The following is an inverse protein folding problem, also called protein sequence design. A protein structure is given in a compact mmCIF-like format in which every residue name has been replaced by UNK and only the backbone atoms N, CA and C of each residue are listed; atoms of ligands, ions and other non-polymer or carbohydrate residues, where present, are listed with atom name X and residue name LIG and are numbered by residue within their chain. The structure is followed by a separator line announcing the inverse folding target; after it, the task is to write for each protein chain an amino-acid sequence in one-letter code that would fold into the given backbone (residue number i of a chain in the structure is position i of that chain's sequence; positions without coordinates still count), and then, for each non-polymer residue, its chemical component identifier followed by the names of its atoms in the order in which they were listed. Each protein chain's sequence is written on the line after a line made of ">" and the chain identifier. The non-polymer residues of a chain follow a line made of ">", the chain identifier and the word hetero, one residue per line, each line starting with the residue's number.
data_IF_106911324128
#
_entry.id   IF_106911324128
#
_cell.length_a   1.000
_cell.length_b   1.000
_cell.length_c   1.000
_cell.angle_alpha   90.00
_cell.angle_beta   90.00
_cell.angle_gamma   90.00
#
_symmetry.space_group_name_H-M   'P 1'
#
loop_
_entity.id
_entity.type
_entity.pdbx_description
1 polymer ?
#
# COMPACT_ATOMS: atom_id res chain seq x y z
N UNK A 1 65.51 -21.56 33.84
CA UNK A 1 66.27 -22.54 34.74
C UNK A 1 66.11 -23.21 32.76
N UNK A 2 67.54 -24.28 33.44
CA UNK A 2 67.79 -25.14 32.56
C UNK A 2 67.40 -26.39 32.39
N UNK A 3 66.39 -27.42 32.36
CA UNK A 3 66.94 -28.33 32.46
C UNK A 3 67.65 -29.61 31.36
N UNK A 4 68.00 -30.43 31.91
CA UNK A 4 68.72 -31.46 31.79
C UNK A 4 68.88 -32.38 30.62
N UNK A 5 68.56 -31.90 28.80
CA UNK A 5 68.53 -32.59 27.80
C UNK A 5 69.04 -31.78 27.14
N UNK A 6 69.73 -30.59 26.85
CA UNK A 6 70.68 -30.08 26.30
C UNK A 6 69.91 -29.00 24.81
N UNK A 7 68.70 -29.42 24.56
CA UNK A 7 68.15 -28.62 23.46
C UNK A 7 67.51 -27.52 23.91
N UNK A 8 68.25 -26.42 24.08
CA UNK A 8 67.99 -24.64 23.91
C UNK A 8 67.08 -24.94 23.14
N UNK A 9 65.60 -24.48 23.75
CA UNK A 9 64.45 -24.16 22.95
C UNK A 9 64.33 -23.02 22.87
N UNK A 10 64.73 -22.46 21.76
CA UNK A 10 65.10 -21.59 20.80
C UNK A 10 63.85 -20.10 21.42
N UNK A 11 64.28 -19.19 22.02
CA UNK A 11 63.22 -18.11 22.52
C UNK A 11 62.26 -17.66 21.41
N UNK A 12 62.55 -18.03 19.75
CA UNK A 12 61.30 -17.72 19.33
C UNK A 12 60.11 -19.10 19.37
N UNK A 13 60.70 -20.34 19.83
CA UNK A 13 59.51 -21.24 20.08
C UNK A 13 58.73 -20.95 21.00
N UNK A 14 59.19 -20.13 22.19
CA UNK A 14 57.95 -19.50 23.01
C UNK A 14 57.01 -18.39 22.64
N UNK A 15 58.01 -17.77 21.95
CA UNK A 15 57.39 -16.81 20.87
C UNK A 15 55.91 -17.29 19.68
N UNK A 16 56.26 -18.38 19.37
CA UNK A 16 55.48 -18.74 18.65
C UNK A 16 53.94 -19.49 19.68
N UNK A 17 54.49 -19.96 20.67
CA UNK A 17 53.66 -20.56 21.54
C UNK A 17 52.43 -19.50 22.31
N UNK A 18 53.45 -18.35 22.46
CA UNK A 18 52.76 -17.02 22.66
C UNK A 18 51.35 -16.22 21.84
N UNK A 19 52.07 -16.58 20.41
CA UNK A 19 51.46 -16.44 19.16
C UNK A 19 50.08 -17.20 19.23
N UNK A 20 50.13 -18.66 19.24
CA UNK A 20 49.79 -20.01 18.90
C UNK A 20 48.59 -19.38 20.30
N UNK A 21 48.61 -19.15 21.55
CA UNK A 21 47.30 -18.54 22.70
C UNK A 21 46.62 -17.26 21.85
N UNK A 22 47.47 -16.22 21.51
CA UNK A 22 46.79 -15.37 21.51
C UNK A 22 45.68 -15.65 20.00
N UNK A 23 46.38 -16.37 19.19
CA UNK A 23 45.33 -16.75 18.20
C UNK A 23 43.93 -17.49 18.77
N UNK A 24 44.08 -18.22 19.68
CA UNK A 24 43.10 -19.49 20.27
C UNK A 24 42.25 -18.62 20.74
N UNK A 25 42.82 -17.52 21.95
CA UNK A 25 41.84 -16.36 22.61
C UNK A 25 40.85 -15.93 21.67
N UNK A 26 41.60 -15.31 20.39
CA UNK A 26 40.97 -14.59 19.62
C UNK A 26 40.29 -14.90 18.64
N UNK A 27 39.95 -16.20 18.23
CA UNK A 27 39.28 -17.29 17.82
C UNK A 27 37.96 -17.68 18.69
N UNK A 28 38.65 -18.33 20.00
CA UNK A 28 37.19 -18.03 20.73
C UNK A 28 36.26 -17.08 20.97
N UNK A 29 36.53 -16.31 20.99
CA UNK A 29 35.89 -14.59 21.24
C UNK A 29 34.93 -14.39 19.73
N UNK A 30 36.06 -14.62 18.79
CA UNK A 30 34.97 -14.29 17.28
C UNK A 30 34.01 -15.45 17.14
N UNK A 31 33.93 -16.58 17.84
CA UNK A 31 33.22 -17.92 17.68
C UNK A 31 31.75 -17.49 18.44
N UNK A 32 32.21 -16.70 19.62
CA UNK A 32 31.27 -16.30 20.50
C UNK A 32 30.33 -15.70 19.76
N UNK A 33 30.86 -14.23 19.05
CA UNK A 33 30.13 -13.30 18.63
C UNK A 33 29.79 -13.67 16.86
N UNK A 34 30.35 -14.54 16.61
CA UNK A 34 29.32 -15.43 15.44
C UNK A 34 28.54 -15.87 15.24
N UNK A 35 27.89 -16.58 16.82
CA UNK A 35 26.99 -17.51 17.38
C UNK A 35 25.91 -17.22 17.62
N UNK A 36 26.64 -15.44 18.69
CA UNK A 36 25.63 -14.44 18.92
C UNK A 36 25.01 -13.17 17.35
N UNK A 37 25.41 -13.43 16.69
CA UNK A 37 25.40 -12.55 15.72
C UNK A 37 24.43 -13.20 14.69
N UNK A 38 24.90 -14.17 14.76
CA UNK A 38 23.60 -14.91 13.60
C UNK A 38 22.34 -15.37 14.77
N UNK A 39 22.19 -15.59 15.98
CA UNK A 39 21.12 -15.79 16.39
C UNK A 39 20.46 -14.15 16.48
N UNK A 40 20.92 -13.03 16.36
CA UNK A 40 20.58 -11.85 16.19
C UNK A 40 19.95 -11.16 14.63
N UNK A 41 20.35 -12.04 13.62
CA UNK A 41 20.04 -12.18 12.35
C UNK A 41 18.91 -13.26 12.41
N UNK A 42 18.76 -13.80 12.82
CA UNK A 42 17.47 -14.89 12.58
C UNK A 42 16.31 -14.44 13.56
N UNK A 43 16.93 -13.63 14.40
CA UNK A 43 15.11 -12.86 14.75
C UNK A 43 14.61 -11.13 14.43
N UNK A 44 16.11 -10.80 13.79
CA UNK A 44 15.48 -9.65 13.27
C UNK A 44 14.78 -10.30 11.47
N UNK A 45 15.47 -11.39 11.44
CA UNK A 45 14.41 -11.57 9.89
C UNK A 45 13.48 -12.15 10.15
N UNK A 46 12.68 -12.86 11.29
CA UNK A 46 11.33 -12.69 11.59
C UNK A 46 10.56 -11.69 11.78
N UNK A 47 11.33 -10.96 12.36
CA UNK A 47 10.57 -9.28 12.66
C UNK A 47 10.79 -8.79 11.14
N UNK A 48 11.19 -9.17 10.15
CA UNK A 48 11.48 -8.31 8.89
C UNK A 48 10.21 -8.92 7.94
N UNK A 49 10.11 -10.50 8.10
CA UNK A 49 9.11 -11.02 7.82
C UNK A 49 7.45 -10.49 8.21
N UNK A 50 7.31 -10.08 9.53
CA UNK A 50 6.40 -10.02 10.32
C UNK A 50 6.08 -8.23 9.94
N UNK A 51 7.12 -7.45 9.87
CA UNK A 51 6.93 -6.19 9.67
C UNK A 51 6.70 -6.14 8.06
N UNK A 52 7.23 -6.68 7.05
CA UNK A 52 6.53 -6.86 5.88
C UNK A 52 5.20 -7.38 5.66
N UNK A 53 4.74 -8.13 5.86
CA UNK A 53 2.98 -8.19 5.95
C UNK A 53 2.08 -7.61 6.68
N UNK A 54 2.65 -6.74 7.87
CA UNK A 54 1.79 -5.62 8.43
C UNK A 54 1.83 -4.43 7.25
N UNK A 55 2.87 -4.44 7.14
CA UNK A 55 2.98 -3.14 5.69
C UNK A 55 2.04 -3.36 4.93
N UNK A 56 2.04 -4.35 4.12
CA UNK A 56 1.30 -5.38 3.00
C UNK A 56 -0.44 -4.94 3.31
N UNK A 57 -0.37 -5.51 4.35
CA UNK A 57 -1.85 -5.06 5.16
C UNK A 57 -2.45 -3.52 4.44
N UNK A 58 -1.36 -3.04 5.61
CA UNK A 58 -1.10 -1.55 5.47
C UNK A 58 -1.70 -0.56 4.19
N UNK A 59 -1.20 -1.03 3.04
CA UNK A 59 -0.89 -0.93 1.59
C UNK A 59 -2.29 -1.06 0.65
N UNK A 60 -2.97 -2.65 1.26
CA UNK A 60 -4.14 -2.59 0.38
C UNK A 60 -5.02 -2.36 1.43
N UNK A 61 -5.19 -1.98 2.85
CA UNK A 61 -6.12 -1.02 3.15
C UNK A 61 -6.54 0.03 2.64
N UNK A 62 -5.30 1.13 2.41
CA UNK A 62 -4.82 2.32 1.88
C UNK A 62 -5.78 2.67 0.61
N UNK A 63 -5.21 0.91 -0.31
CA UNK A 63 -5.42 1.45 -1.63
C UNK A 63 -7.00 1.09 -1.93
N UNK A 64 -8.04 0.25 -1.01
CA UNK A 64 -9.35 0.08 -0.97
C UNK A 64 -10.16 1.28 -0.43
N UNK A 65 -9.68 1.96 0.64
CA UNK A 65 -9.80 3.69 0.95
C UNK A 65 -9.78 4.58 -0.33
N UNK A 66 -8.76 4.48 -1.13
CA UNK A 66 -8.58 5.48 -2.17
C UNK A 66 -9.68 5.17 -3.23
N UNK A 67 -9.96 3.81 -3.85
CA UNK A 67 -11.01 3.12 -4.66
C UNK A 67 -12.71 3.75 -3.84
N UNK A 68 -12.66 3.39 -2.43
CA UNK A 68 -13.93 3.81 -1.59
C UNK A 68 -14.50 5.25 -1.87
N UNK A 69 -13.23 6.39 -1.64
CA UNK A 69 -12.94 8.22 -2.17
C UNK A 69 -13.47 8.22 -3.25
N UNK A 70 -12.97 7.06 -4.33
CA UNK A 70 -13.24 7.66 -5.99
C UNK A 70 -14.89 7.49 -6.32
N UNK A 71 -15.66 6.58 -5.53
CA UNK A 71 -16.77 5.76 -5.46
C UNK A 71 -17.69 6.67 -5.26
N UNK A 72 -17.55 7.01 -3.90
CA UNK A 72 -18.00 8.40 -2.99
C UNK A 72 -18.30 9.75 -3.73
N UNK A 73 -16.75 10.30 -4.12
CA UNK A 73 -16.78 11.23 -4.83
C UNK A 73 -18.20 11.49 -6.09
N UNK A 74 -18.24 9.83 -7.00
CA UNK A 74 -19.08 10.40 -8.25
C UNK A 74 -20.46 9.65 -7.64
N UNK A 75 -20.49 9.38 -6.55
CA UNK A 75 -22.11 9.51 -6.04
C UNK A 75 -22.32 10.22 -5.35
N UNK A 76 -21.58 11.65 -4.85
CA UNK A 76 -21.63 12.99 -4.34
C UNK A 76 -21.59 14.01 -5.68
N UNK A 77 -20.94 13.93 -6.76
CA UNK A 77 -21.42 14.48 -8.21
C UNK A 77 -22.78 14.42 -8.70
N UNK A 78 -22.94 13.14 -8.81
CA UNK A 78 -24.30 12.62 -9.49
C UNK A 78 -25.56 13.02 -8.83
N UNK A 79 -25.42 12.66 -6.96
CA UNK A 79 -26.51 13.70 -6.30
C UNK A 79 -26.48 15.40 -6.04
N UNK A 80 -25.30 15.90 -6.68
CA UNK A 80 -25.09 17.09 -7.02
C UNK A 80 -26.18 17.72 -7.64
N UNK A 81 -25.50 16.88 -8.71
CA UNK A 81 -26.23 17.55 -10.50
C UNK A 81 -27.31 17.01 -10.33
N UNK A 82 -28.39 16.10 -9.94
CA UNK A 82 -29.33 15.51 -9.77
C UNK A 82 -30.37 16.90 -8.86
N UNK A 83 -29.68 17.58 -7.92
CA UNK A 83 -30.54 18.57 -6.73
C UNK A 83 -30.25 19.31 -7.48
N UNK A 84 -29.16 19.78 -8.77
CA UNK A 84 -29.42 21.13 -9.25
C UNK A 84 -30.31 21.24 -10.17
N UNK A 85 -29.86 20.02 -11.16
CA UNK A 85 -31.18 19.72 -11.87
C UNK A 85 -32.74 19.91 -11.52
N UNK A 86 -33.14 19.26 -10.67
CA UNK A 86 -34.64 19.43 -10.26
C UNK A 86 -34.46 21.09 -9.37
N UNK A 87 -34.06 21.71 -9.00
CA UNK A 87 -33.75 22.86 -8.28
C UNK A 87 -34.11 23.80 -10.04
N UNK A 88 -33.56 23.49 -11.29
CA UNK A 88 -33.71 24.31 -12.52
C UNK A 88 -34.76 24.03 -12.78
N UNK A 89 -35.42 23.22 -12.81
CA UNK A 89 -36.67 22.29 -13.63
C UNK A 89 -37.88 22.63 -12.65
N UNK A 90 -38.13 22.30 -11.81
CA UNK A 90 -38.66 23.24 -10.61
C UNK A 90 -38.76 24.97 -10.62
N UNK A 91 -37.83 25.34 -10.86
CA UNK A 91 -37.91 26.83 -10.98
C UNK A 91 -38.28 27.54 -12.49
N UNK A 92 -38.10 26.70 -13.45
CA UNK A 92 -38.58 27.28 -14.63
C UNK A 92 -40.15 26.62 -14.37
N UNK A 93 -40.57 25.65 -13.89
CA UNK A 93 -42.27 25.23 -13.66
C UNK A 93 -42.59 26.44 -13.25
N UNK A 94 -41.84 27.39 -11.97
CA UNK A 94 -42.72 28.13 -11.23
C UNK A 94 -42.52 29.32 -12.33
N UNK A 95 -41.79 29.92 -13.20
CA UNK A 95 -42.13 30.70 -14.49
C UNK A 95 -43.41 30.67 -15.02
N UNK A 96 -44.37 29.63 -15.47
CA UNK A 96 -44.66 28.79 -16.63
C UNK A 96 -44.73 29.31 -18.03
N UNK A 97 -43.71 29.66 -18.10
CA UNK A 97 -42.30 30.02 -19.56
C UNK A 97 -42.31 28.88 -20.37
N UNK A 98 -42.93 28.27 -21.14
CA UNK A 98 -42.49 26.98 -22.06
C UNK A 98 -41.39 26.97 -22.55
N UNK A 99 -40.43 28.24 -23.00
CA UNK A 99 -38.94 27.99 -23.58
C UNK A 99 -38.56 27.47 -22.56
N UNK A 100 -38.49 28.34 -21.29
CA UNK A 100 -37.42 28.01 -19.78
C UNK A 100 -37.88 27.03 -19.34
N UNK A 101 -39.16 26.19 -19.60
CA UNK A 101 -39.09 24.74 -19.13
C UNK A 101 -38.82 23.76 -20.05
N UNK A 102 -38.70 23.83 -21.60
CA UNK A 102 -38.01 23.56 -22.99
C UNK A 102 -36.81 23.21 -22.34
N UNK A 103 -35.73 24.84 -22.19
CA UNK A 103 -34.34 24.77 -21.90
C UNK A 103 -34.15 23.80 -20.63
N UNK A 104 -34.89 24.27 -19.52
CA UNK A 104 -34.40 23.01 -17.83
C UNK A 104 -34.92 21.88 -18.27
N UNK A 105 -35.63 21.30 -19.21
CA UNK A 105 -35.80 19.96 -19.61
C UNK A 105 -34.65 19.84 -20.73
N UNK A 106 -34.23 20.40 -21.42
CA UNK A 106 -33.60 20.06 -23.23
C UNK A 106 -32.85 18.94 -22.74
N UNK A 107 -31.96 17.93 -21.95
CA UNK A 107 -31.54 16.85 -21.42
C UNK A 107 -32.56 15.68 -21.96
N UNK A 108 -33.53 15.54 -21.16
CA UNK A 108 -34.70 15.23 -21.30
C UNK A 108 -35.36 14.99 -22.68
N UNK A 109 -36.05 16.57 -22.81
CA UNK A 109 -36.61 16.73 -24.40
C UNK A 109 -35.89 15.91 -25.48
N UNK A 110 -34.40 16.04 -25.61
CA UNK A 110 -33.85 15.90 -26.68
C UNK A 110 -34.19 14.46 -27.18
N UNK A 111 -33.66 13.71 -25.72
CA UNK A 111 -33.84 12.44 -25.66
C UNK A 111 -35.19 11.64 -25.97
N UNK A 112 -35.94 11.97 -25.81
CA UNK A 112 -37.58 12.02 -26.06
C UNK A 112 -37.88 12.29 -27.38
N UNK A 113 -37.32 13.20 -28.04
CA UNK A 113 -37.69 13.86 -29.40
C UNK A 113 -36.76 12.66 -30.38
N UNK A 114 -35.61 12.37 -29.74
CA UNK A 114 -35.00 10.76 -30.72
C UNK A 114 -35.83 9.92 -30.94
N UNK A 115 -35.81 9.70 -29.57
CA UNK A 115 -36.81 8.49 -29.67
C UNK A 115 -38.15 8.29 -30.06
N UNK A 116 -38.44 9.45 -30.49
CA UNK A 116 -39.81 9.64 -31.08
C UNK A 116 -39.63 9.64 -32.39
N UNK A 117 -38.38 10.06 -32.78
CA UNK A 117 -38.34 10.15 -34.32
C UNK A 117 -37.61 8.91 -34.74
N UNK A 118 -36.86 7.97 -34.09
CA UNK A 118 -36.74 6.47 -34.51
C UNK A 118 -38.17 5.78 -34.39
N UNK A 119 -38.48 6.01 -33.16
CA UNK A 119 -40.34 4.92 -33.55
C UNK A 119 -41.09 5.75 -34.52
N UNK A 120 -41.06 6.81 -35.40
CA UNK A 120 -42.02 7.33 -36.47
C UNK A 120 -40.82 6.43 -37.80
N UNK A 121 -39.57 6.48 -37.99
CA UNK A 121 -39.00 5.56 -38.50
C UNK A 121 -39.68 4.67 -38.78
N UNK A 122 -39.49 3.81 -37.50
CA UNK A 122 -40.19 2.36 -37.32
C UNK A 122 -41.60 2.13 -37.68
N UNK A 123 -42.11 2.66 -38.25
CA UNK A 123 -43.94 2.40 -38.07
C UNK A 123 -44.45 1.43 -38.86
N UNK A 124 -44.00 0.66 -39.20
CA UNK A 124 -44.22 -0.69 -39.74
C UNK A 124 -43.44 -1.88 -39.39
N UNK A 125 -42.11 -2.17 -38.80
CA UNK A 125 -40.84 -2.68 -38.97
C UNK A 125 -40.88 -3.87 -37.56
N UNK A 126 -39.92 -4.72 -38.16
CA UNK A 126 -39.75 -5.79 -36.84
C UNK A 126 -39.51 -5.39 -35.76
N UNK A 127 -38.94 -4.11 -35.56
CA UNK A 127 -38.43 -3.45 -34.56
C UNK A 127 -39.21 -1.71 -33.98
N UNK A 128 -40.29 -2.40 -34.29
CA UNK A 128 -41.23 -0.98 -33.62
C UNK A 128 -41.80 -0.95 -31.93
N UNK A 129 -41.67 -2.58 -31.62
CA UNK A 129 -42.15 -2.72 -30.45
C UNK A 129 -40.96 -1.69 -29.58
N UNK A 130 -39.98 -2.52 -29.61
CA UNK A 130 -38.38 -2.00 -29.18
C UNK A 130 -38.40 -0.72 -29.37
N UNK A 131 -38.40 0.36 -30.28
CA UNK A 131 -38.46 1.73 -30.08
C UNK A 131 -39.95 2.17 -29.74
N UNK A 132 -40.93 1.75 -29.35
CA UNK A 132 -41.93 1.80 -28.76
C UNK A 132 -41.48 2.08 -26.95
N UNK A 133 -41.36 0.87 -26.83
CA UNK A 133 -40.97 1.09 -25.62
C UNK A 133 -39.31 2.05 -25.13
N UNK A 134 -38.59 2.08 -25.86
CA UNK A 134 -37.88 3.33 -25.51
C UNK A 134 -38.30 4.78 -25.59
N UNK A 135 -39.21 4.88 -26.57
CA UNK A 135 -40.47 6.56 -26.16
C UNK A 135 -40.70 6.26 -25.09
N UNK A 136 -41.57 5.32 -24.94
CA UNK A 136 -42.48 5.59 -23.29
C UNK A 136 -41.53 5.89 -22.31
N UNK A 137 -40.32 4.97 -22.30
CA UNK A 137 -39.56 5.21 -21.31
C UNK A 137 -39.05 6.49 -20.98
N UNK A 138 -38.81 7.58 -22.12
CA UNK A 138 -38.36 8.85 -22.01
C UNK A 138 -39.81 9.57 -21.47
N UNK A 139 -40.65 9.32 -22.49
CA UNK A 139 -41.89 10.03 -22.27
C UNK A 139 -42.11 10.19 -20.86
N UNK A 140 -42.79 8.90 -19.99
CA UNK A 140 -42.55 8.68 -18.82
C UNK A 140 -41.46 9.43 -18.00
N UNK A 141 -40.27 9.61 -18.22
CA UNK A 141 -39.16 10.45 -17.77
C UNK A 141 -39.99 12.13 -17.82
N UNK A 142 -40.02 12.58 -19.00
CA UNK A 142 -40.20 13.50 -19.26
C UNK A 142 -41.73 14.33 -18.40
N UNK A 143 -42.92 13.50 -18.65
CA UNK A 143 -43.79 13.98 -17.73
C UNK A 143 -43.48 13.69 -16.25
N UNK A 144 -42.58 12.86 -15.93
CA UNK A 144 -42.54 12.79 -14.18
C UNK A 144 -42.25 14.52 -13.87
N UNK A 145 -40.81 14.86 -15.01
CA UNK A 145 -40.18 16.09 -14.66
C UNK A 145 -40.86 16.90 -14.42
N UNK A 146 -41.95 17.13 -15.51
CA UNK A 146 -43.01 18.43 -15.29
C UNK A 146 -43.46 18.23 -14.14
N UNK A 147 -44.00 17.55 -13.53
CA UNK A 147 -44.59 17.10 -11.92
C UNK A 147 -43.54 17.61 -10.77
N UNK A 148 -42.11 17.66 -11.06
CA UNK A 148 -41.51 17.71 -9.88
C UNK A 148 -41.84 18.50 -8.72
N UNK A 149 -42.29 18.57 -7.69
CA UNK A 149 -41.87 19.67 -6.74
C UNK A 149 -41.38 19.90 -5.52
N UNK A 150 -41.75 20.70 -4.89
CA UNK A 150 -40.39 21.00 -3.24
C UNK A 150 -40.12 20.52 -2.91
N UNK A 151 -40.64 18.84 -2.66
CA UNK A 151 -40.39 18.23 -1.18
C UNK A 151 -39.39 17.16 -2.33
N UNK A 152 -39.86 17.06 -3.70
CA UNK A 152 -38.71 16.18 -4.52
C UNK A 152 -37.43 16.67 -4.13
N UNK A 153 -37.05 18.43 -4.44
CA UNK A 153 -36.11 18.60 -4.51
C UNK A 153 -35.49 18.47 -3.01
N UNK A 154 -36.27 18.71 -1.77
CA UNK A 154 -35.89 18.47 -0.57
C UNK A 154 -34.95 17.03 -0.66
N UNK A 155 -35.99 16.11 -0.83
CA UNK A 155 -35.25 14.70 -0.77
C UNK A 155 -33.89 14.75 -1.77
N UNK A 156 -34.00 15.24 -2.61
CA UNK A 156 -32.75 15.25 -3.54
C UNK A 156 -31.60 16.15 -2.80
N UNK A 157 -31.36 17.15 -2.17
CA UNK A 157 -30.73 18.16 -1.51
C UNK A 157 -30.35 17.06 0.13
N UNK A 158 -30.92 16.53 0.51
CA UNK A 158 -30.61 15.91 1.65
C UNK A 158 -30.12 14.39 1.17
N UNK A 159 -30.32 13.65 0.23
CA UNK A 159 -29.34 12.78 -0.77
C UNK A 159 -27.92 13.30 -1.01
N UNK A 160 -27.99 14.52 -1.42
CA UNK A 160 -26.73 15.22 -1.76
C UNK A 160 -25.55 15.24 -0.20
N UNK A 161 -26.67 16.04 0.56
CA UNK A 161 -25.92 16.67 1.73
C UNK A 161 -25.13 15.13 2.49
N UNK A 162 -26.23 14.02 3.01
CA UNK A 162 -25.79 12.82 2.74
C UNK A 162 -24.57 12.01 2.49
N UNK A 163 -24.29 12.39 1.02
CA UNK A 163 -23.43 11.80 -0.18
C UNK A 163 -22.15 12.96 0.22
N UNK A 164 -22.55 14.08 0.32
CA UNK A 164 -20.95 14.77 1.00
C UNK A 164 -20.43 14.50 2.32
N UNK A 165 -21.97 14.53 2.92
CA UNK A 165 -21.04 14.42 4.33
C UNK A 165 -20.15 12.59 4.64
N UNK A 166 -20.88 11.66 3.49
CA UNK A 166 -20.03 10.51 3.67
C UNK A 166 -18.60 10.54 2.92
N UNK A 167 -18.52 11.21 1.69
CA UNK A 167 -17.00 11.74 1.42
C UNK A 167 -16.55 12.65 2.04
N UNK A 168 -16.76 13.44 2.98
CA UNK A 168 -16.02 14.09 3.79
C UNK A 168 -15.45 13.46 4.84
N UNK A 169 -16.46 12.60 5.54
CA UNK A 169 -15.87 11.90 6.54
C UNK A 169 -14.74 10.96 5.80
N UNK A 170 -14.95 9.98 4.93
CA UNK A 170 -13.97 9.49 4.38
C UNK A 170 -12.79 9.54 4.24
N UNK A 171 -12.54 11.31 3.35
CA UNK A 171 -11.74 11.76 2.70
C UNK A 171 -10.42 12.43 3.89
N UNK A 172 -11.19 12.77 5.09
CA UNK A 172 -10.75 13.60 6.15
C UNK A 172 -10.46 12.50 7.49
N UNK A 173 -10.87 11.27 7.74
CA UNK A 173 -10.20 10.52 8.79
C UNK A 173 -10.17 9.13 7.77
N UNK A 174 -10.83 8.26 7.71
CA UNK A 174 -10.36 6.81 7.04
C UNK A 174 -9.48 7.17 5.85
N UNK A 175 -9.47 8.31 4.69
CA UNK A 175 -8.33 8.02 4.06
C UNK A 175 -6.63 8.40 4.96
N UNK A 176 -7.09 9.48 5.54
CA UNK A 176 -5.92 10.36 6.69
C UNK A 176 -5.03 8.84 7.47
N UNK A 177 -6.47 8.47 8.51
CA UNK A 177 -5.75 7.51 9.01
C UNK A 177 -4.57 5.74 8.11
N UNK A 178 -5.68 5.33 6.84
CA UNK A 178 -5.21 4.48 6.29
C UNK A 178 -3.76 5.13 5.72
N UNK A 179 -3.38 6.29 5.16
CA UNK A 179 -2.11 6.94 5.17
C UNK A 179 -1.38 7.05 6.29
N UNK A 180 -1.66 7.45 7.18
CA UNK A 180 -0.89 7.26 8.46
C UNK A 180 -0.33 5.99 8.84
N UNK A 181 -0.83 4.89 8.88
CA UNK A 181 -0.37 3.81 8.81
C UNK A 181 0.28 2.93 8.01
N UNK A 182 0.42 3.16 7.13
CA UNK A 182 1.10 3.13 5.85
C UNK A 182 2.45 3.37 6.63
N UNK A 183 2.04 4.93 6.41
CA UNK A 183 4.18 5.95 6.93
C UNK A 183 4.60 5.32 8.08
N UNK A 184 3.36 5.04 8.85
CA UNK A 184 4.05 4.36 10.37
C UNK A 184 4.78 3.17 9.65
N UNK A 185 4.00 2.07 9.28
CA UNK A 185 4.71 0.92 8.91
C UNK A 185 6.15 0.65 8.29
N UNK A 186 5.93 1.58 7.00
CA UNK A 186 7.17 1.97 6.25
C UNK A 186 8.32 2.16 6.84
N UNK A 187 8.08 3.40 8.31
CA UNK A 187 9.25 3.43 8.78
C UNK A 187 10.01 2.32 9.42
N UNK A 188 8.86 1.90 10.19
CA UNK A 188 9.04 0.73 10.52
C UNK A 188 9.93 -0.52 10.51
N UNK A 189 9.37 -0.94 9.24
CA UNK A 189 10.23 -1.97 8.23
C UNK A 189 11.14 -1.53 7.79
N UNK A 190 11.29 -0.14 7.37
CA UNK A 190 12.59 0.76 7.10
C UNK A 190 14.02 0.07 8.38
N UNK A 191 13.24 0.81 9.57
CA UNK A 191 14.29 0.83 10.83
C UNK A 191 14.78 -1.08 10.84
N UNK A 192 13.63 -2.15 10.75
CA UNK A 192 14.29 -3.42 11.07
C UNK A 192 15.03 -3.92 10.13
N UNK A 193 14.88 -3.59 8.33
CA UNK A 193 16.06 -3.80 7.31
C UNK A 193 17.10 -3.16 7.18
N UNK A 194 17.45 -1.83 8.06
CA UNK A 194 18.74 -1.70 8.11
C UNK A 194 19.68 -2.29 9.39
N UNK A 195 18.59 -2.57 10.62
CA UNK A 195 19.34 -3.35 11.93
C UNK A 195 19.84 -4.59 10.79
N UNK A 196 18.58 -5.54 10.00
CA UNK A 196 19.21 -6.85 10.05
C UNK A 196 20.09 -6.52 8.52
N UNK A 197 20.98 -5.59 8.09
CA UNK A 197 21.60 -5.36 6.96
C UNK A 197 22.96 -4.84 7.21
N UNK A 198 22.88 -4.27 8.59
CA UNK A 198 24.08 -4.06 9.78
C UNK A 198 24.38 -5.22 10.65
N UNK A 199 23.61 -6.02 11.36
CA UNK A 199 23.84 -7.05 11.82
C UNK A 199 24.57 -8.67 10.69
N UNK A 200 23.55 -8.46 9.41
CA UNK A 200 24.35 -9.01 8.51
C UNK A 200 26.10 -8.81 7.78
N UNK A 201 26.12 -7.92 8.19
CA UNK A 201 27.35 -6.92 7.66
C UNK A 201 28.40 -7.81 8.66
N UNK A 202 28.12 -7.13 9.90
CA UNK A 202 28.90 -7.45 11.29
C UNK A 202 29.60 -9.18 11.07
N UNK A 203 28.24 -9.70 10.90
CA UNK A 203 28.41 -11.42 10.87
C UNK A 203 29.17 -11.61 9.61
N UNK A 204 29.29 -11.26 8.48
CA UNK A 204 29.99 -11.97 7.81
C UNK A 204 31.18 -11.30 7.88
N UNK A 205 31.54 -9.91 8.38
CA UNK A 205 33.17 -9.34 8.93
C UNK A 205 33.72 -9.87 10.09
N UNK A 206 33.19 -10.76 10.95
CA UNK A 206 33.33 -11.72 11.65
C UNK A 206 33.73 -13.01 11.20
N UNK A 207 33.22 -13.70 10.36
CA UNK A 207 33.08 -14.86 9.71
C UNK A 207 34.89 -14.95 8.80
N UNK A 208 34.76 -13.88 8.00
CA UNK A 208 36.23 -13.51 6.92
C UNK A 208 37.34 -13.71 8.36
N UNK A 209 37.15 -12.65 9.28
CA UNK A 209 38.43 -12.82 10.42
C UNK A 209 38.54 -14.30 11.07
N UNK A 210 37.40 -14.92 11.38
CA UNK A 210 37.43 -16.23 11.75
C UNK A 210 38.27 -16.98 11.10
N UNK A 211 37.64 -16.89 9.60
CA UNK A 211 38.86 -17.93 8.87
C UNK A 211 40.19 -17.65 8.34
N UNK A 212 40.73 -16.38 8.49
CA UNK A 212 42.10 -15.99 8.69
C UNK A 212 42.62 -16.42 10.06
N UNK A 213 42.07 -16.33 11.01
CA UNK A 213 42.58 -16.66 12.44
C UNK A 213 42.70 -18.07 11.77
N UNK A 214 42.15 -18.96 11.88
CA UNK A 214 42.07 -20.28 11.71
C UNK A 214 42.98 -20.71 10.95
N UNK A 215 43.58 -20.18 9.50
CA UNK A 215 44.59 -19.86 8.39
C UNK A 215 45.76 -20.13 9.00
N UNK A 216 45.78 -18.25 10.05
CA UNK A 216 46.82 -18.55 10.88
C UNK A 216 47.21 -19.61 12.03
N UNK A 217 46.35 -19.60 12.88
CA UNK A 217 46.50 -21.08 13.69
C UNK A 217 46.82 -22.17 13.09
N UNK A 218 46.68 -22.33 11.79
CA UNK A 218 47.13 -23.94 11.10
C UNK A 218 48.66 -23.40 10.81
N UNK A 219 49.32 -22.49 10.45
CA UNK A 219 50.28 -22.00 10.17
C UNK A 219 51.15 -22.30 11.55
N UNK A 220 50.83 -21.44 12.48
CA UNK A 220 51.81 -21.97 13.82
C UNK A 220 52.19 -23.28 14.31
N UNK A 221 50.92 -24.18 14.29
CA UNK A 221 50.96 -25.25 14.22
C UNK A 221 52.23 -26.20 13.32
N UNK A 222 52.02 -25.74 11.93
CA UNK A 222 53.05 -26.30 11.24
C UNK A 222 54.13 -26.31 11.41
N UNK A 223 55.08 -24.77 11.76
CA UNK A 223 55.74 -24.04 12.08
C UNK A 223 56.10 -24.96 13.25
N UNK A 224 55.42 -25.20 14.23
CA UNK A 224 55.65 -25.87 15.84
C UNK A 224 56.39 -27.31 15.43
N UNK A 225 55.27 -28.12 14.99
CA UNK A 225 55.54 -29.59 14.58
C UNK A 225 56.68 -29.40 13.72
N UNK A 226 57.29 -28.65 12.62
CA UNK A 226 58.12 -28.68 11.93
C UNK A 226 59.84 -28.71 12.58
N UNK A 227 59.49 -27.56 13.09
CA UNK A 227 60.70 -27.81 14.33
C UNK A 227 60.85 -28.62 15.71
N UNK A 228 59.72 -29.74 15.78
CA UNK A 228 59.63 -30.70 17.21
C UNK A 228 60.51 -31.74 16.84
N UNK A 229 60.84 -32.28 14.99
CA UNK A 229 61.95 -32.57 14.48
C UNK A 229 63.47 -31.86 14.14
#
# INVERSE_FOLDING_TARGET
>A
MEDMNGILIPHWFDRLSMIAYQIAEELSKITEQLEDSQHEIDVLYEKLEESGEQLEQALFAYRKAINTKELLDKKCQKACKDFHHGQAIQQALYTRDPQKIQAALSYIYTDREGARYELARAALGADHEIKQNIFDYYDVLYQRALLIDQEDIQKAYKVWMEAKKALFKHSFETLIEAKSKVQHMSLEHKRIMKAYEEASLQNAQNSVRQSELKKNSLHIEHLQLAFQY
#
